data_IF_345045455632
#
_entry.id   IF_345045455632
#
_cell.length_a   1.000
_cell.length_b   1.000
_cell.length_c   1.000
_cell.angle_alpha   90.00
_cell.angle_beta   90.00
_cell.angle_gamma   90.00
#
_symmetry.space_group_name_H-M   'P 1'
#
loop_
_entity.id
_entity.type
_entity.pdbx_description
1 polymer ?
#
# COMPACT_ATOMS: atom_id res chain seq x y z
N UNK A 1 1.59 30.59 -68.15
CA UNK A 1 2.34 30.44 -68.28
C UNK A 1 3.21 29.55 -66.97
N UNK A 2 3.04 28.42 -67.23
CA UNK A 2 3.49 27.69 -65.67
C UNK A 2 4.93 28.01 -64.71
N UNK A 3 4.94 28.37 -63.66
CA UNK A 3 6.05 28.30 -63.04
C UNK A 3 5.92 27.53 -61.84
N UNK A 4 5.87 26.50 -61.95
CA UNK A 4 5.38 25.20 -60.44
C UNK A 4 6.88 24.90 -59.65
N UNK A 5 6.31 25.69 -58.43
CA UNK A 5 7.02 25.48 -57.24
C UNK A 5 7.56 24.33 -57.01
N UNK A 6 8.34 23.81 -57.22
CA UNK A 6 9.66 22.59 -55.91
C UNK A 6 8.89 22.60 -54.71
N UNK A 7 8.64 21.41 -54.62
CA UNK A 7 8.16 21.10 -53.12
C UNK A 7 9.06 20.02 -52.92
N UNK A 8 9.61 20.50 -51.44
CA UNK A 8 10.85 19.55 -51.00
C UNK A 8 9.72 18.38 -50.53
N UNK A 9 10.49 16.85 -50.84
CA UNK A 9 9.84 15.56 -50.81
C UNK A 9 10.84 15.31 -49.37
N UNK A 10 10.53 15.82 -48.30
CA UNK A 10 10.50 14.97 -47.14
C UNK A 10 9.67 13.99 -47.01
N UNK A 11 9.98 12.82 -47.45
CA UNK A 11 9.20 11.27 -47.27
C UNK A 11 9.96 10.89 -45.88
N UNK A 12 8.91 10.94 -44.79
CA UNK A 12 8.94 10.20 -43.53
C UNK A 12 8.90 8.68 -43.85
N UNK A 13 10.07 8.35 -43.10
CA UNK A 13 11.12 6.72 -43.46
C UNK A 13 11.90 6.56 -41.83
N UNK A 14 10.71 6.77 -40.64
CA UNK A 14 11.19 6.44 -39.15
C UNK A 14 9.94 5.42 -38.54
N UNK A 15 9.75 4.59 -39.09
CA UNK A 15 9.17 3.56 -38.55
C UNK A 15 9.09 2.03 -39.21
N UNK A 16 10.07 0.96 -38.85
CA UNK A 16 9.70 0.26 -38.08
C UNK A 16 11.06 -0.02 -37.49
N UNK A 17 11.95 0.25 -36.46
CA UNK A 17 12.77 -0.42 -35.27
C UNK A 17 12.37 -1.04 -34.05
N UNK A 18 11.13 -0.33 -33.56
CA UNK A 18 11.01 -0.48 -32.30
C UNK A 18 9.74 -1.81 -31.31
N UNK A 19 9.67 -2.63 -32.73
CA UNK A 19 9.25 -4.41 -32.68
C UNK A 19 9.92 -5.19 -32.23
N UNK A 20 11.19 -4.93 -32.40
CA UNK A 20 12.23 -6.11 -32.23
C UNK A 20 12.24 -6.51 -30.89
N UNK A 21 12.51 -5.58 -30.03
CA UNK A 21 12.76 -6.17 -28.26
C UNK A 21 11.69 -6.60 -27.33
N UNK A 22 10.59 -6.79 -27.70
CA UNK A 22 9.42 -8.05 -27.48
C UNK A 22 9.68 -9.51 -27.30
N UNK A 23 10.89 -9.54 -27.70
CA UNK A 23 10.98 -11.48 -27.99
C UNK A 23 12.06 -12.14 -27.00
N UNK A 24 12.72 -11.21 -26.56
CA UNK A 24 13.49 -11.75 -24.99
C UNK A 24 12.65 -11.63 -23.77
N UNK A 25 11.79 -12.82 -23.86
CA UNK A 25 10.95 -13.09 -22.73
C UNK A 25 12.11 -13.90 -21.85
N UNK A 26 12.13 -13.85 -20.79
CA UNK A 26 12.91 -15.02 -19.65
C UNK A 26 12.51 -16.16 -19.61
N UNK A 27 13.04 -17.17 -20.14
CA UNK A 27 12.75 -17.80 -20.23
C UNK A 27 13.50 -18.68 -18.36
N UNK A 28 12.64 -18.81 -17.40
CA UNK A 28 12.48 -18.81 -15.98
C UNK A 28 12.66 -20.19 -16.16
N UNK A 29 13.72 -21.33 -15.75
CA UNK A 29 14.07 -22.78 -15.85
C UNK A 29 12.61 -23.36 -14.70
N UNK A 30 11.76 -24.05 -15.12
CA UNK A 30 11.03 -25.24 -14.19
C UNK A 30 12.22 -26.00 -13.41
N UNK A 31 12.33 -25.78 -11.96
CA UNK A 31 13.11 -26.80 -11.41
C UNK A 31 11.89 -27.94 -10.42
N UNK A 32 12.11 -28.77 -11.73
CA UNK A 32 11.17 -29.68 -11.12
C UNK A 32 11.89 -30.55 -9.89
N UNK A 33 10.95 -29.67 -8.49
CA UNK A 33 10.89 -30.46 -7.18
C UNK A 33 10.88 -32.00 -7.48
N UNK A 34 11.75 -33.01 -7.52
CA UNK A 34 11.39 -34.97 -7.59
C UNK A 34 11.32 -34.81 -5.49
N UNK A 35 10.63 -35.14 -5.55
CA UNK A 35 10.75 -35.71 -4.19
C UNK A 35 11.26 -37.04 -3.73
N UNK A 36 12.55 -36.55 -3.36
CA UNK A 36 13.33 -37.93 -2.89
C UNK A 36 13.31 -38.19 -1.42
N UNK A 37 13.05 -39.12 -0.71
CA UNK A 37 12.08 -39.20 0.28
C UNK A 37 13.52 -40.17 0.77
N UNK A 38 14.38 -39.69 0.88
CA UNK A 38 15.61 -40.07 2.51
C UNK A 38 16.61 -39.64 3.11
N UNK A 39 16.99 -39.96 4.26
CA UNK A 39 18.00 -39.84 5.52
C UNK A 39 18.59 -38.40 5.60
N UNK A 40 18.26 -37.96 6.57
CA UNK A 40 19.05 -37.58 8.00
C UNK A 40 20.36 -36.86 7.51
N UNK A 41 20.30 -35.43 7.54
CA UNK A 41 21.65 -34.46 7.67
C UNK A 41 21.01 -33.54 8.56
N UNK A 42 22.13 -33.55 9.76
CA UNK A 42 21.60 -32.35 10.80
C UNK A 42 22.62 -31.34 9.92
N UNK A 43 21.71 -30.32 9.71
CA UNK A 43 22.28 -29.05 9.69
C UNK A 43 21.34 -28.07 10.26
N UNK A 44 21.57 -27.35 11.05
CA UNK A 44 21.51 -25.75 11.42
C UNK A 44 19.89 -25.43 11.23
N UNK A 45 19.35 -25.82 11.99
CA UNK A 45 18.13 -24.60 12.34
C UNK A 45 18.39 -23.16 12.44
N UNK A 46 18.45 -22.03 12.15
CA UNK A 46 18.33 -21.20 11.91
C UNK A 46 18.09 -20.81 13.13
N UNK A 47 18.27 -20.94 14.83
CA UNK A 47 17.84 -20.20 15.35
C UNK A 47 16.89 -19.00 15.09
N UNK A 48 15.44 -18.93 15.04
CA UNK A 48 14.45 -18.23 15.34
C UNK A 48 15.06 -17.26 16.48
N UNK A 49 15.56 -16.53 16.40
CA UNK A 49 15.95 -15.08 17.03
C UNK A 49 14.71 -14.45 17.92
N UNK A 50 14.60 -15.10 19.05
CA UNK A 50 13.46 -15.10 19.62
C UNK A 50 13.91 -12.99 20.02
N UNK A 51 13.09 -12.32 19.20
CA UNK A 51 12.55 -11.08 18.95
C UNK A 51 12.40 -10.92 20.30
N UNK A 52 13.41 -10.02 20.86
CA UNK A 52 13.24 -9.65 22.42
C UNK A 52 12.26 -8.70 22.32
N UNK A 53 10.77 -8.83 22.55
CA UNK A 53 9.49 -8.73 23.24
C UNK A 53 10.04 -7.35 23.72
N UNK A 54 11.03 -7.21 24.47
CA UNK A 54 11.26 -6.09 25.27
C UNK A 54 12.00 -4.60 24.96
N UNK A 55 12.18 -4.55 24.00
CA UNK A 55 12.70 -3.38 23.57
C UNK A 55 11.33 -2.33 23.48
N UNK A 56 11.64 -1.16 24.78
CA UNK A 56 10.77 -0.38 24.79
C UNK A 56 10.58 0.84 23.45
N UNK A 57 11.46 0.96 22.85
CA UNK A 57 11.21 1.25 21.40
C UNK A 57 10.81 1.14 20.46
N UNK A 58 10.48 -0.61 20.15
CA UNK A 58 9.70 -1.16 19.28
C UNK A 58 8.43 -1.66 19.62
N UNK A 59 7.30 -1.79 18.91
CA UNK A 59 6.14 -2.09 18.53
C UNK A 59 6.48 -3.77 18.96
N UNK A 60 5.33 -4.35 19.58
CA UNK A 60 5.59 -5.50 20.07
C UNK A 60 4.36 -6.07 18.82
N UNK A 61 4.27 -7.81 18.45
CA UNK A 61 3.17 -8.32 17.83
C UNK A 61 2.04 -7.67 18.58
N UNK A 62 1.54 -7.98 19.89
CA UNK A 62 0.57 -7.69 20.63
C UNK A 62 -0.02 -5.84 20.34
N UNK A 63 1.07 -5.32 19.86
CA UNK A 63 0.82 -3.43 20.44
C UNK A 63 0.06 -3.31 18.68
N UNK A 64 1.11 -3.99 17.61
CA UNK A 64 0.26 -4.02 16.65
C UNK A 64 -1.16 -4.76 16.14
N UNK A 65 -1.07 -5.82 16.68
CA UNK A 65 -2.83 -6.37 17.01
C UNK A 65 -3.60 -5.53 16.92
N UNK A 66 -3.30 -5.10 18.09
CA UNK A 66 -4.45 -3.57 19.30
C UNK A 66 -4.49 -2.83 18.17
N UNK A 67 -3.62 -2.17 17.99
CA UNK A 67 -3.67 -0.76 16.87
C UNK A 67 -4.37 -1.20 15.54
N UNK A 68 -4.46 -2.79 15.15
CA UNK A 68 -4.98 -3.36 13.98
C UNK A 68 -6.60 -3.10 13.97
N UNK A 69 -6.95 -3.85 15.46
CA UNK A 69 -8.24 -4.00 15.77
C UNK A 69 -8.84 -2.62 15.82
N UNK A 70 -8.14 -1.88 16.31
CA UNK A 70 -8.19 -0.46 16.92
C UNK A 70 -9.09 -0.04 15.16
N UNK A 71 -8.33 0.44 13.97
CA UNK A 71 -8.37 0.88 12.60
C UNK A 71 -9.67 0.17 12.28
N UNK A 72 -9.76 -1.17 12.24
CA UNK A 72 -10.75 -1.96 11.99
C UNK A 72 -12.17 -1.57 12.93
N UNK A 73 -12.46 -1.37 13.67
CA UNK A 73 -13.55 -1.03 14.81
C UNK A 73 -13.80 0.27 14.63
N UNK A 74 -12.76 1.44 14.08
CA UNK A 74 -12.73 2.86 14.10
C UNK A 74 -13.36 2.95 12.60
N UNK A 75 -13.09 1.96 11.61
CA UNK A 75 -14.00 2.27 10.28
C UNK A 75 -15.40 1.29 10.08
N UNK A 76 -15.54 0.27 11.07
CA UNK A 76 -17.05 0.01 10.88
C UNK A 76 -17.80 0.86 11.18
N UNK A 77 -17.83 1.22 12.63
CA UNK A 77 -18.23 2.40 13.95
C UNK A 77 -18.75 3.57 12.99
N UNK A 78 -17.47 4.28 11.98
CA UNK A 78 -18.24 5.21 11.75
C UNK A 78 -18.83 5.46 10.05
N UNK A 79 -18.79 4.46 9.58
CA UNK A 79 -19.57 3.57 8.34
C UNK A 79 -20.56 3.35 8.95
N UNK A 80 -21.44 2.66 10.05
CA UNK A 80 -22.44 2.54 10.68
C UNK A 80 -23.09 4.13 10.92
N UNK A 81 -22.68 4.87 10.95
CA UNK A 81 -22.93 6.00 11.56
C UNK A 81 -22.97 6.55 13.08
N UNK A 82 -22.58 5.21 14.12
CA UNK A 82 -22.66 5.74 15.39
C UNK A 82 -21.01 6.15 15.92
N UNK A 83 -21.10 6.87 16.68
CA UNK A 83 -20.67 7.64 17.16
C UNK A 83 -19.32 6.96 18.23
N UNK A 84 -17.86 6.70 17.18
CA UNK A 84 -17.02 6.26 17.93
C UNK A 84 -16.26 6.75 19.71
N UNK A 85 -16.02 6.10 20.45
CA UNK A 85 -15.27 6.83 21.57
C UNK A 85 -14.15 6.71 21.15
N UNK A 86 -12.81 7.70 21.66
CA UNK A 86 -11.78 7.79 21.28
C UNK A 86 -11.21 7.70 22.57
N UNK A 87 -11.98 8.22 23.54
CA UNK A 87 -11.19 7.69 25.39
C UNK A 87 -9.98 6.95 24.85
N UNK A 88 -10.90 5.45 24.87
CA UNK A 88 -10.43 4.11 24.88
C UNK A 88 -9.35 3.83 23.81
N UNK A 89 -8.86 5.27 22.93
CA UNK A 89 -8.07 4.49 21.87
C UNK A 89 -6.51 4.47 22.46
N UNK A 90 -6.17 2.97 21.43
CA UNK A 90 -4.43 3.20 21.88
C UNK A 90 -3.79 3.77 21.26
N UNK A 91 -4.10 4.64 20.77
CA UNK A 91 -3.24 5.52 20.18
C UNK A 91 -3.64 7.67 20.57
N UNK A 92 -3.05 8.10 20.61
CA UNK A 92 -3.51 9.33 20.58
C UNK A 92 -3.75 10.33 19.64
N UNK A 93 -5.07 10.72 19.31
CA UNK A 93 -5.55 11.82 18.59
C UNK A 93 -5.75 13.09 18.74
N UNK A 94 -5.45 14.09 18.03
CA UNK A 94 -5.61 15.54 18.16
C UNK A 94 -7.25 15.77 17.36
N UNK A 95 -8.14 16.94 18.60
CA UNK A 95 -9.86 17.05 17.87
C UNK A 95 -9.32 17.06 16.55
N UNK A 96 -8.48 17.78 15.61
CA UNK A 96 -8.28 17.72 14.26
C UNK A 96 -8.19 16.29 13.38
N UNK A 97 -7.34 15.37 14.26
CA UNK A 97 -7.47 14.25 13.35
C UNK A 97 -9.10 13.34 13.64
N UNK A 98 -9.54 13.64 14.90
CA UNK A 98 -10.88 12.94 15.05
C UNK A 98 -11.85 13.21 14.44
N UNK A 99 -11.97 14.86 14.14
CA UNK A 99 -12.87 15.43 12.58
C UNK A 99 -12.57 15.37 11.39
N UNK A 100 -11.39 15.07 11.37
CA UNK A 100 -10.69 14.75 9.78
C UNK A 100 -11.22 13.57 9.65
N UNK A 101 -10.87 12.09 10.97
CA UNK A 101 -11.32 10.38 10.61
C UNK A 101 -12.80 10.42 10.43
N UNK A 102 -13.61 11.03 11.30
CA UNK A 102 -14.92 11.33 10.97
C UNK A 102 -15.37 11.61 9.98
N UNK A 103 -15.35 12.53 9.35
CA UNK A 103 -15.32 13.04 8.09
C UNK A 103 -15.13 11.94 6.75
N UNK A 104 -13.54 11.50 6.66
CA UNK A 104 -13.22 10.63 5.64
C UNK A 104 -13.52 9.58 5.52
N UNK A 105 -13.49 8.89 6.87
CA UNK A 105 -14.16 7.51 6.63
C UNK A 105 -15.63 7.07 6.98
N UNK A 106 -16.78 8.37 7.27
CA UNK A 106 -17.84 8.28 6.37
C UNK A 106 -18.54 7.96 5.04
N UNK A 107 -17.15 8.48 4.20
CA UNK A 107 -17.22 8.41 2.47
C UNK A 107 -17.51 6.74 2.40
N UNK A 108 -18.50 6.16 2.21
CA UNK A 108 -18.52 4.66 1.46
C UNK A 108 -17.01 4.18 0.59
N UNK A 109 -16.89 5.16 -0.32
CA UNK A 109 -15.56 4.92 -0.94
C UNK A 109 -13.78 4.51 -0.35
N UNK A 110 -14.11 5.25 0.92
CA UNK A 110 -13.31 5.12 1.69
C UNK A 110 -12.72 3.84 2.70
N UNK A 111 -11.93 3.11 1.99
CA UNK A 111 -11.52 1.54 2.61
C UNK A 111 -9.78 1.66 4.02
N UNK A 112 -10.17 1.38 4.37
CA UNK A 112 -9.18 1.07 5.66
C UNK A 112 -7.89 -0.12 5.23
N UNK A 113 -6.61 0.28 4.85
CA UNK A 113 -5.70 -1.20 5.31
C UNK A 113 -4.57 -1.17 5.78
N UNK A 114 -4.36 -2.00 6.92
CA UNK A 114 -2.82 -1.81 7.37
C UNK A 114 -2.07 -2.30 7.13
N UNK A 115 -1.25 -1.60 6.14
CA UNK A 115 0.57 -1.94 5.78
C UNK A 115 1.07 -1.70 6.76
N UNK A 116 1.97 -3.10 7.04
CA UNK A 116 2.88 -3.11 8.02
C UNK A 116 3.94 -2.31 6.90
N UNK A 117 4.27 -0.99 8.06
CA UNK A 117 5.59 -0.46 7.51
C UNK A 117 6.63 -1.43 7.47
N UNK A 118 7.87 -1.59 6.24
CA UNK A 118 8.49 -2.34 6.15
C UNK A 118 10.11 -1.17 6.96
N UNK A 119 9.84 -1.13 8.44
CA UNK A 119 10.92 0.15 8.83
C UNK A 119 12.21 -1.03 8.16
N UNK A 120 13.29 -0.22 8.34
CA UNK A 120 14.76 -0.72 7.52
C UNK A 120 15.22 -1.70 8.84
N UNK A 121 14.26 -1.75 9.94
CA UNK A 121 14.90 -2.94 10.55
C UNK A 121 13.62 -3.77 11.03
N UNK A 122 12.88 -5.04 10.31
CA UNK A 122 12.24 -5.93 10.75
C UNK A 122 12.25 -6.43 11.78
N UNK A 123 13.03 -6.64 12.34
CA UNK A 123 13.43 -6.97 14.16
C UNK A 123 12.90 -6.07 14.88
N UNK A 124 12.74 -4.67 14.50
CA UNK A 124 12.46 -3.45 15.61
C UNK A 124 11.49 -2.46 14.62
N UNK A 125 9.88 -3.07 15.08
CA UNK A 125 9.16 -1.72 14.02
C UNK A 125 8.95 -0.61 14.90
N UNK A 126 9.31 0.77 14.85
CA UNK A 126 9.23 2.10 15.29
C UNK A 126 7.72 2.35 14.82
N UNK A 127 7.51 1.90 14.09
CA UNK A 127 6.08 2.71 13.05
C UNK A 127 5.58 1.82 12.37
N UNK A 128 3.91 2.24 12.59
CA UNK A 128 2.95 1.29 12.02
C UNK A 128 2.29 2.31 10.97
N UNK A 129 1.79 1.78 9.88
CA UNK A 129 1.10 2.32 8.97
C UNK A 129 -0.07 1.32 8.50
N UNK A 130 -1.34 2.99 8.82
CA UNK A 130 -2.65 2.44 8.08
C UNK A 130 -3.07 3.47 7.05
N UNK A 131 -3.41 2.83 5.92
CA UNK A 131 -3.78 3.59 4.61
C UNK A 131 -5.21 3.76 4.64
N UNK A 132 -5.72 4.68 3.77
CA UNK A 132 -6.92 5.10 3.40
C UNK A 132 -6.83 5.18 1.86
N UNK A 133 -7.71 4.58 1.53
CA UNK A 133 -7.83 4.17 -0.29
C UNK A 133 -9.34 4.84 -0.23
N UNK A 134 -9.30 5.68 -0.71
CA UNK A 134 -10.94 6.67 -1.12
C UNK A 134 -10.98 6.47 -2.98
N UNK A 135 -10.82 5.84 -3.04
CA UNK A 135 -11.41 5.48 -4.70
C UNK A 135 -12.67 4.71 -5.37
N UNK A 136 -12.98 5.62 -6.23
CA UNK A 136 -14.34 5.09 -6.91
C UNK A 136 -13.68 5.25 -8.09
N UNK A 137 -14.57 3.80 -9.01
CA UNK A 137 -14.27 3.83 -10.35
C UNK A 137 -15.87 3.46 -10.99
N UNK A 138 -15.63 3.99 -11.94
CA UNK A 138 -16.65 4.01 -13.06
C UNK A 138 -16.26 3.20 -14.33
N UNK A 139 -17.36 2.31 -14.59
CA UNK A 139 -17.24 1.85 -16.07
C UNK A 139 -17.73 2.30 -17.00
N UNK A 140 -17.16 2.70 -18.22
CA UNK A 140 -17.50 3.93 -19.16
C UNK A 140 -16.74 2.90 -20.53
N UNK A 141 -17.86 1.97 -21.49
CA UNK A 141 -17.32 1.63 -22.49
C UNK A 141 -16.48 0.32 -22.19
N UNK A 142 -16.99 -0.42 -21.17
CA UNK A 142 -15.89 -1.48 -20.65
C UNK A 142 -14.56 -1.04 -20.05
N UNK A 143 -14.15 0.38 -20.17
CA UNK A 143 -13.03 0.77 -19.14
C UNK A 143 -13.34 1.33 -17.98
N UNK A 144 -12.14 1.30 -16.81
CA UNK A 144 -12.18 1.86 -15.61
C UNK A 144 -11.51 2.54 -15.54
N UNK A 145 -12.48 3.76 -15.29
CA UNK A 145 -11.90 5.30 -15.44
C UNK A 145 -11.83 5.36 -13.52
N UNK A 146 -11.35 6.13 -13.44
CA UNK A 146 -10.98 6.49 -11.63
C UNK A 146 -12.12 7.83 -11.46
N UNK A 147 -13.23 7.81 -11.36
CA UNK A 147 -14.14 8.93 -11.23
C UNK A 147 -13.66 9.89 -9.41
N UNK A 148 -12.94 9.44 -8.46
CA UNK A 148 -12.10 9.98 -7.82
C UNK A 148 -11.13 9.34 -6.79
N UNK A 149 -10.01 9.68 -6.59
CA UNK A 149 -8.84 8.98 -6.15
C UNK A 149 -8.10 10.00 -5.21
N UNK A 150 -8.14 9.59 -3.85
CA UNK A 150 -7.26 10.06 -2.92
C UNK A 150 -7.12 8.87 -1.70
N UNK A 151 -5.78 9.53 -1.52
CA UNK A 151 -4.73 8.06 -0.72
C UNK A 151 -4.55 8.98 0.53
N UNK A 152 -3.96 8.41 1.56
CA UNK A 152 -4.27 8.66 3.00
C UNK A 152 -3.21 7.73 3.86
N UNK A 153 -2.34 8.13 4.36
CA UNK A 153 -1.31 8.01 5.37
C UNK A 153 -1.63 8.27 6.55
N UNK A 154 -1.43 7.38 8.16
CA UNK A 154 -1.73 7.06 8.74
C UNK A 154 -0.59 6.55 9.79
N UNK A 155 0.41 7.54 10.08
CA UNK A 155 1.42 7.01 11.04
C UNK A 155 1.44 7.26 11.95
N UNK A 156 1.28 5.55 13.18
CA UNK A 156 1.44 5.97 14.60
C UNK A 156 3.20 5.81 14.78
N UNK A 157 3.46 6.17 15.78
CA UNK A 157 4.80 5.92 16.54
C UNK A 157 4.46 5.43 17.52
N UNK A 158 5.61 4.48 18.22
CA UNK A 158 5.57 3.99 19.61
C UNK A 158 5.42 5.11 20.43
N UNK A 159 5.78 6.29 20.38
CA UNK A 159 5.75 7.43 21.51
C UNK A 159 3.67 7.78 21.46
N UNK A 160 3.42 6.87 20.98
CA UNK A 160 1.95 7.64 20.49
C UNK A 160 1.35 8.31 19.93
N UNK A 161 2.35 8.97 19.29
CA UNK A 161 1.81 10.22 18.59
C UNK A 161 1.45 9.48 16.44
N UNK A 162 0.28 10.13 16.46
CA UNK A 162 -0.40 10.04 14.99
C UNK A 162 0.00 11.42 14.18
N UNK A 163 0.44 10.91 13.07
CA UNK A 163 0.74 11.76 11.81
C UNK A 163 -0.04 10.92 10.30
N UNK A 164 -1.17 12.42 10.18
CA UNK A 164 -1.79 12.11 8.96
C UNK A 164 -1.33 12.96 7.55
N UNK A 165 -1.00 12.25 6.74
CA UNK A 165 -0.79 12.63 5.52
C UNK A 165 -1.27 12.72 4.38
N UNK A 166 -1.43 13.14 3.60
CA UNK A 166 -1.96 13.01 2.11
C UNK A 166 -1.23 12.20 1.13
N UNK A 167 -1.32 11.10 0.84
CA UNK A 167 -0.15 10.16 0.14
C UNK A 167 -0.25 9.90 -1.33
N UNK A 168 -1.38 10.82 -2.10
CA UNK A 168 -1.69 11.05 -3.58
C UNK A 168 -2.96 11.13 -3.00
N UNK A 169 -3.34 11.70 -4.92
CA UNK A 169 -4.82 11.66 -5.57
C UNK A 169 -4.93 12.07 -6.86
N UNK A 170 -5.63 11.71 -7.68
CA UNK A 170 -6.27 12.20 -9.19
C UNK A 170 -7.62 12.69 -8.94
N UNK A 171 -8.15 12.95 -9.79
CA UNK A 171 -9.69 13.23 -10.06
C UNK A 171 -9.78 14.39 -10.73
#
# INVERSE_FOLDING_TARGET
MLVMHQHIKHKKIILPLLVIYFLFGCKQPKKDVVIDVSSNINDSIPKKTQVKDNNPKCFSTNDIEKISNHYKKLEEVIKSGVEYDFTNSPVEYSDKDILWLKRTLKRSICKGEIKRVKDDDDSCPKSILYNIDCSETIVIDGEENFSEQDYWDILVKKNGKVIISKSGGAG
#
